data_IF_647732731807
#
_entry.id   IF_647732731807
#
_cell.length_a   1.000
_cell.length_b   1.000
_cell.length_c   1.000
_cell.angle_alpha   90.00
_cell.angle_beta   90.00
_cell.angle_gamma   90.00
#
_symmetry.space_group_name_H-M   'P 1'
#
loop_
_entity.id
_entity.type
_entity.pdbx_description
1 polymer ?
#
# COMPACT_ATOMS: atom_id res chain seq x y z
N UNK A 1 -103.65 48.11 -5.98
CA UNK A 1 -104.04 46.41 -5.01
C UNK A 1 -103.32 45.84 -4.65
N UNK A 2 -102.95 46.13 -3.39
CA UNK A 2 -101.87 45.67 -2.18
C UNK A 2 -102.10 44.83 -1.22
N UNK A 3 -102.60 43.46 -1.31
CA UNK A 3 -102.85 42.40 -0.36
C UNK A 3 -102.23 42.58 1.00
N UNK A 4 -102.91 43.17 2.32
CA UNK A 4 -102.32 43.12 2.84
C UNK A 4 -102.30 41.27 3.64
N UNK A 5 -100.90 40.88 3.76
CA UNK A 5 -100.54 39.70 4.88
C UNK A 5 -101.08 39.86 5.79
N UNK A 6 -102.06 39.72 6.44
CA UNK A 6 -102.25 39.04 8.14
C UNK A 6 -101.27 38.60 8.55
N UNK A 7 -100.65 39.29 9.51
CA UNK A 7 -99.26 39.08 10.37
C UNK A 7 -100.27 37.73 11.37
N UNK A 8 -100.26 36.41 11.24
CA UNK A 8 -100.57 35.60 12.29
C UNK A 8 -99.52 36.09 13.29
N UNK A 9 -99.33 35.94 14.37
CA UNK A 9 -98.58 35.86 16.07
C UNK A 9 -97.86 34.95 15.59
N UNK A 10 -96.73 34.90 15.87
CA UNK A 10 -95.23 34.05 15.51
C UNK A 10 -95.77 32.56 16.99
N UNK A 11 -95.88 31.76 16.05
CA UNK A 11 -96.20 29.88 17.07
C UNK A 11 -95.04 30.08 17.56
N UNK A 12 -94.85 29.82 18.98
CA UNK A 12 -93.47 29.36 19.28
C UNK A 12 -92.69 28.07 18.53
N UNK A 13 -91.27 28.34 18.39
CA UNK A 13 -90.83 27.29 17.28
C UNK A 13 -89.95 26.47 17.88
N UNK A 14 -89.91 25.55 18.19
CA UNK A 14 -88.72 24.47 18.59
C UNK A 14 -88.31 23.73 17.38
N UNK A 15 -86.54 23.60 17.83
CA UNK A 15 -85.99 22.54 16.75
C UNK A 15 -85.14 21.40 17.78
N UNK A 16 -86.25 20.61 17.53
CA UNK A 16 -85.32 19.01 18.25
C UNK A 16 -84.50 18.34 16.83
N UNK A 17 -83.83 17.84 17.57
CA UNK A 17 -82.68 16.76 16.82
C UNK A 17 -82.60 15.33 17.15
N UNK A 18 -82.80 14.32 16.60
CA UNK A 18 -82.60 12.93 16.81
C UNK A 18 -81.53 12.49 16.27
N UNK A 19 -80.85 11.80 17.28
CA UNK A 19 -79.62 11.31 17.14
C UNK A 19 -79.89 9.83 16.28
N UNK A 20 -78.46 9.21 15.91
CA UNK A 20 -78.65 8.25 15.04
C UNK A 20 -79.02 7.10 15.82
N UNK A 21 -78.93 7.03 17.03
CA UNK A 21 -79.15 5.55 17.92
C UNK A 21 -80.50 5.87 18.68
N UNK A 22 -81.21 7.12 18.45
CA UNK A 22 -82.78 7.17 19.19
C UNK A 22 -83.64 6.23 18.91
N UNK A 23 -84.58 5.86 19.85
CA UNK A 23 -85.41 4.98 19.70
C UNK A 23 -86.57 5.80 19.74
N UNK A 24 -88.00 5.16 19.75
CA UNK A 24 -89.48 5.31 19.50
C UNK A 24 -89.85 5.92 20.98
N UNK A 25 -89.10 5.49 22.08
CA UNK A 25 -89.38 6.20 23.73
C UNK A 25 -88.34 7.44 23.80
N UNK A 26 -87.55 7.20 23.27
CA UNK A 26 -86.49 9.02 23.64
C UNK A 26 -86.98 10.22 22.48
N UNK A 27 -87.47 9.19 21.20
CA UNK A 27 -88.69 10.51 20.37
C UNK A 27 -89.48 11.10 21.54
N UNK A 28 -90.75 10.27 21.79
CA UNK A 28 -91.61 10.62 22.68
C UNK A 28 -90.93 11.53 24.02
N UNK A 29 -89.84 11.14 24.69
CA UNK A 29 -89.30 12.05 25.71
C UNK A 29 -88.98 13.59 25.45
N UNK A 30 -88.47 13.22 24.10
CA UNK A 30 -87.84 14.48 23.57
C UNK A 30 -88.64 15.43 22.93
N UNK A 31 -89.90 14.88 22.60
CA UNK A 31 -91.28 15.53 21.81
C UNK A 31 -92.00 16.20 23.60
N UNK A 32 -91.89 15.55 24.60
CA UNK A 32 -92.77 15.80 25.78
C UNK A 32 -91.96 16.25 26.77
N UNK A 33 -90.76 16.82 26.45
CA UNK A 33 -89.90 18.15 27.20
C UNK A 33 -89.93 19.37 25.82
N UNK A 34 -90.73 19.64 25.63
CA UNK A 34 -90.62 20.88 24.07
C UNK A 34 -91.87 21.34 24.55
N UNK A 35 -92.33 22.87 25.21
CA UNK A 35 -93.49 23.48 25.27
C UNK A 35 -93.34 24.06 24.17
N UNK A 36 -92.90 24.23 22.86
CA UNK A 36 -93.14 24.93 21.78
C UNK A 36 -94.68 24.14 20.93
N UNK A 37 -95.37 25.45 20.11
CA UNK A 37 -96.48 25.04 19.33
C UNK A 37 -96.25 24.69 17.94
N UNK A 38 -95.40 24.85 17.97
CA UNK A 38 -94.93 23.69 16.51
C UNK A 38 -93.59 22.98 16.49
N UNK A 39 -93.38 21.99 16.73
CA UNK A 39 -91.93 21.39 16.80
C UNK A 39 -91.32 20.58 15.41
N UNK A 40 -90.17 20.74 14.95
CA UNK A 40 -89.27 20.81 14.02
C UNK A 40 -88.83 19.60 14.30
N UNK A 41 -88.83 18.63 13.97
CA UNK A 41 -88.32 17.32 14.31
C UNK A 41 -87.04 16.75 13.29
N UNK A 42 -85.82 16.82 13.33
CA UNK A 42 -85.05 16.48 12.38
C UNK A 42 -84.58 14.91 12.55
N UNK A 43 -84.47 14.62 11.69
CA UNK A 43 -84.33 12.79 11.50
C UNK A 43 -82.98 12.95 10.68
N UNK A 44 -82.04 12.68 10.98
CA UNK A 44 -80.64 12.16 10.34
C UNK A 44 -80.34 10.64 9.84
N UNK A 45 -80.04 11.24 8.17
CA UNK A 45 -79.93 9.90 7.28
C UNK A 45 -79.87 8.76 8.39
N UNK A 46 -78.76 8.74 8.90
CA UNK A 46 -78.60 7.66 9.41
C UNK A 46 -79.24 6.82 10.61
N UNK A 47 -80.44 7.37 11.23
CA UNK A 47 -81.20 7.57 11.93
C UNK A 47 -81.43 5.30 12.09
N UNK A 48 -81.90 5.00 13.09
CA UNK A 48 -81.86 3.70 13.60
C UNK A 48 -83.58 3.53 13.11
N UNK A 49 -84.49 4.55 13.38
CA UNK A 49 -85.92 4.67 13.98
C UNK A 49 -86.14 5.51 13.04
N UNK A 50 -87.83 5.43 12.47
CA UNK A 50 -88.36 5.60 11.73
C UNK A 50 -88.34 5.27 10.34
N UNK A 51 -88.08 4.29 10.61
CA UNK A 51 -87.91 3.36 9.08
C UNK A 51 -88.85 2.74 8.18
N UNK A 52 -89.76 1.86 9.53
CA UNK A 52 -91.03 1.53 8.89
C UNK A 52 -92.41 2.29 9.04
N UNK A 53 -92.99 2.03 8.26
CA UNK A 53 -94.57 2.02 8.16
C UNK A 53 -94.80 2.19 9.56
N UNK A 54 -95.11 1.13 10.76
CA UNK A 54 -95.41 1.00 11.85
C UNK A 54 -95.05 1.62 13.39
N UNK A 55 -93.56 2.45 12.08
CA UNK A 55 -92.79 3.31 13.59
C UNK A 55 -93.74 4.93 13.56
N UNK A 56 -93.87 4.77 11.92
CA UNK A 56 -94.54 6.47 12.09
C UNK A 56 -95.78 6.36 12.25
N UNK A 57 -96.97 5.32 12.31
CA UNK A 57 -98.20 5.72 12.87
C UNK A 57 -97.75 5.13 14.32
N UNK A 58 -96.85 4.82 15.09
CA UNK A 58 -96.30 5.00 16.37
C UNK A 58 -96.44 6.43 16.43
N UNK A 59 -95.27 7.39 15.84
CA UNK A 59 -95.23 8.47 16.36
C UNK A 59 -96.45 9.34 15.95
N UNK A 60 -97.11 9.07 14.76
CA UNK A 60 -98.27 10.32 14.95
C UNK A 60 -99.69 9.74 15.78
N UNK A 61 -99.19 8.30 16.48
CA UNK A 61 -100.26 8.47 17.73
C UNK A 61 -99.59 9.28 19.00
N UNK A 62 -98.43 8.82 18.93
CA UNK A 62 -97.70 10.45 20.16
C UNK A 62 -97.79 11.51 20.04
N UNK A 63 -97.68 12.12 18.61
CA UNK A 63 -97.36 13.15 18.02
C UNK A 63 -99.10 13.85 18.28
N UNK A 64 -100.17 12.71 18.14
CA UNK A 64 -101.77 13.36 18.59
C UNK A 64 -101.90 13.54 19.98
N UNK A 65 -101.42 12.93 20.61
CA UNK A 65 -101.59 12.75 22.71
C UNK A 65 -101.09 14.32 22.61
N UNK A 66 -99.60 15.02 21.45
CA UNK A 66 -99.52 15.79 22.34
C UNK A 66 -100.48 17.42 21.52
N UNK A 67 -100.52 18.68 22.23
CA UNK A 67 -100.98 20.00 21.89
C UNK A 67 -99.80 20.34 21.03
N UNK A 68 -98.90 19.67 20.37
CA UNK A 68 -97.72 20.55 19.34
C UNK A 68 -97.67 20.31 17.76
N UNK A 69 -98.23 20.88 16.98
CA UNK A 69 -97.88 20.57 15.37
C UNK A 69 -96.52 20.18 15.06
N UNK A 70 -96.27 18.65 14.66
CA UNK A 70 -94.82 18.22 14.56
C UNK A 70 -94.71 18.22 13.00
N UNK A 71 -93.87 18.99 12.76
CA UNK A 71 -93.35 18.92 11.51
C UNK A 71 -92.03 17.91 11.29
N UNK A 72 -91.96 17.13 10.01
CA UNK A 72 -90.43 16.32 10.31
C UNK A 72 -89.91 16.98 9.07
N UNK A 73 -88.39 16.94 9.43
CA UNK A 73 -87.44 17.25 8.88
C UNK A 73 -86.61 16.34 8.51
N UNK A 74 -86.54 15.48 7.45
CA UNK A 74 -85.99 14.83 6.33
C UNK A 74 -85.28 14.99 5.24
N UNK A 75 -84.65 14.80 4.74
CA UNK A 75 -83.47 15.17 3.03
C UNK A 75 -84.19 13.78 2.40
N UNK A 76 -84.35 12.09 3.15
CA UNK A 76 -84.21 11.25 2.50
C UNK A 76 -86.21 10.92 2.21
N UNK A 77 -85.94 10.78 0.39
CA UNK A 77 -87.31 10.60 -0.37
C UNK A 77 -88.64 9.65 0.83
N UNK A 78 -87.77 8.41 1.08
CA UNK A 78 -88.50 6.80 1.62
C UNK A 78 -88.94 7.26 3.10
N UNK A 79 -88.86 8.38 4.01
CA UNK A 79 -89.18 8.46 5.29
C UNK A 79 -89.99 9.35 5.30
N UNK A 80 -89.76 10.38 3.85
CA UNK A 80 -90.76 11.54 3.72
C UNK A 80 -92.37 11.00 3.07
N UNK A 81 -92.12 10.06 2.18
CA UNK A 81 -93.12 8.99 1.70
C UNK A 81 -94.35 8.60 2.90
N UNK A 82 -93.38 8.28 4.02
CA UNK A 82 -93.98 7.02 5.21
C UNK A 82 -94.84 8.36 5.82
N UNK A 83 -94.04 9.75 5.93
CA UNK A 83 -94.45 10.83 7.23
C UNK A 83 -95.68 11.21 5.97
N UNK A 84 -95.52 11.24 5.32
CA UNK A 84 -96.74 12.26 4.38
C UNK A 84 -98.11 10.87 4.32
N UNK A 85 -98.00 9.75 4.48
CA UNK A 85 -99.37 8.80 4.50
C UNK A 85 -99.93 8.79 5.87
N UNK A 86 -99.01 8.95 7.37
CA UNK A 86 -99.46 9.16 8.19
C UNK A 86 -99.93 10.43 8.75
N UNK A 87 -100.17 11.31 7.70
CA UNK A 87 -100.64 12.58 7.78
C UNK A 87 -99.42 13.89 8.31
N UNK A 88 -97.89 13.47 8.23
CA UNK A 88 -97.28 14.74 9.07
C UNK A 88 -96.53 15.57 7.89
N UNK A 89 -96.39 16.81 8.10
CA UNK A 89 -95.91 17.84 7.29
C UNK A 89 -94.43 17.71 7.14
N UNK A 90 -93.74 17.96 6.01
CA UNK A 90 -92.86 17.63 5.85
C UNK A 90 -91.75 18.35 5.32
N UNK A 91 -90.73 18.89 5.45
CA UNK A 91 -89.77 19.91 5.02
C UNK A 91 -88.32 18.74 4.81
N UNK A 92 -87.65 19.39 3.49
CA UNK A 92 -86.51 18.75 3.09
C UNK A 92 -84.92 19.09 3.44
N UNK A 93 -84.70 20.32 4.11
CA UNK A 93 -83.87 20.52 5.19
C UNK A 93 -84.15 21.99 5.70
N UNK A 94 -82.83 22.58 6.60
CA UNK A 94 -82.80 23.34 7.64
C UNK A 94 -82.71 24.58 7.11
N UNK A 95 -82.46 24.62 5.90
CA UNK A 95 -81.98 26.20 5.76
C UNK A 95 -83.26 27.28 5.66
N UNK A 96 -84.26 26.64 5.93
CA UNK A 96 -85.57 27.68 5.68
C UNK A 96 -85.80 28.18 7.14
N UNK A 97 -85.34 26.73 8.42
CA UNK A 97 -85.43 26.78 9.95
C UNK A 97 -84.42 27.50 10.58
N UNK A 98 -82.83 28.51 9.52
CA UNK A 98 -81.90 29.06 10.12
C UNK A 98 -82.22 29.69 10.86
N UNK A 99 -82.96 30.37 11.25
CA UNK A 99 -83.67 31.57 11.88
C UNK A 99 -83.40 31.10 13.54
N UNK A 100 -83.95 29.85 13.94
CA UNK A 100 -84.46 28.94 14.98
C UNK A 100 -82.95 28.50 15.23
N UNK A 101 -82.19 28.67 14.54
CA UNK A 101 -80.64 27.69 14.96
C UNK A 101 -79.83 29.20 15.39
N UNK A 102 -79.74 30.40 14.60
CA UNK A 102 -79.26 31.62 14.96
C UNK A 102 -79.57 32.08 16.36
N UNK A 103 -79.21 31.78 17.71
CA UNK A 103 -79.41 32.53 18.87
C UNK A 103 -79.33 34.01 18.53
N UNK A 104 -80.02 35.22 19.38
CA UNK A 104 -80.15 36.46 18.83
C UNK A 104 -79.21 37.16 19.28
N UNK A 105 -78.11 37.03 18.95
CA UNK A 105 -76.52 37.77 19.29
C UNK A 105 -75.25 37.83 18.25
N UNK A 106 -75.60 37.68 17.30
CA UNK A 106 -74.60 37.62 16.15
C UNK A 106 -75.05 38.03 14.60
N UNK A 107 -74.85 39.83 14.68
CA UNK A 107 -74.65 40.69 13.42
C UNK A 107 -73.15 41.08 13.05
N UNK A 108 -72.66 40.57 12.05
CA UNK A 108 -70.88 41.40 12.40
C UNK A 108 -71.08 42.57 11.61
N UNK A 109 -70.28 43.84 12.65
CA UNK A 109 -70.32 45.35 11.96
C UNK A 109 -70.20 45.62 10.37
N UNK A 110 -71.22 46.18 10.24
CA UNK A 110 -70.37 47.35 8.91
C UNK A 110 -69.62 48.24 9.50
N UNK A 111 -68.41 48.23 8.43
CA UNK A 111 -67.34 49.05 8.73
C UNK A 111 -67.69 50.64 7.84
N UNK A 112 -67.35 51.82 8.38
CA UNK A 112 -67.41 52.82 8.14
C UNK A 112 -65.99 53.85 8.36
N UNK A 113 -65.48 53.59 6.99
CA UNK A 113 -64.05 54.71 7.02
C UNK A 113 -64.65 56.22 7.28
N UNK A 114 -63.85 56.76 7.76
CA UNK A 114 -64.22 58.09 7.83
C UNK A 114 -63.10 58.70 7.22
N UNK A 115 -63.80 59.80 6.79
CA UNK A 115 -63.12 60.86 5.62
C UNK A 115 -61.70 61.97 5.37
N UNK A 116 -61.19 61.39 6.50
CA UNK A 116 -60.07 62.05 6.51
C UNK A 116 -58.71 61.27 6.14
N UNK A 117 -58.80 60.20 5.67
CA UNK A 117 -58.21 58.86 4.89
C UNK A 117 -57.51 59.49 3.52
N UNK A 118 -56.66 59.92 2.95
CA UNK A 118 -56.63 60.36 1.22
C UNK A 118 -56.31 58.59 0.72
N UNK A 119 -57.08 58.91 0.41
CA UNK A 119 -57.32 57.39 -0.74
C UNK A 119 -56.16 57.91 -1.69
N UNK A 120 -55.29 56.87 -1.65
CA UNK A 120 -53.85 57.24 -3.21
C UNK A 120 -54.66 56.93 -4.52
N UNK A 121 -53.85 58.02 -5.34
CA UNK A 121 -54.40 58.13 -6.69
C UNK A 121 -54.24 56.18 -7.22
N UNK A 122 -54.76 55.70 -8.15
CA UNK A 122 -54.37 54.31 -8.72
C UNK A 122 -52.64 54.54 -8.90
N UNK A 123 -51.95 55.35 -9.11
CA UNK A 123 -50.67 55.65 -9.94
C UNK A 123 -49.96 55.52 -8.54
N UNK A 124 -49.85 56.21 -7.44
CA UNK A 124 -49.54 55.69 -6.03
C UNK A 124 -49.48 54.90 -5.64
N UNK A 125 -50.36 54.15 -5.38
CA UNK A 125 -50.92 52.32 -5.04
C UNK A 125 -49.42 51.89 -6.00
N UNK A 126 -49.74 52.13 -7.47
CA UNK A 126 -48.82 51.28 -8.47
C UNK A 126 -47.30 51.69 -8.53
N UNK A 127 -47.24 53.02 -7.94
CA UNK A 127 -44.94 53.26 -7.54
C UNK A 127 -44.77 52.81 -6.47
N UNK A 128 -46.11 52.60 -5.20
CA UNK A 128 -45.69 52.09 -4.21
C UNK A 128 -45.30 50.13 -4.36
N UNK A 129 -46.05 49.85 -4.94
CA UNK A 129 -46.71 48.44 -5.62
C UNK A 129 -45.06 48.17 -6.28
N UNK A 130 -44.58 49.12 -7.02
CA UNK A 130 -43.26 49.04 -7.86
C UNK A 130 -42.11 49.25 -6.94
N UNK A 131 -42.03 50.08 -5.68
CA UNK A 131 -40.47 50.09 -5.10
C UNK A 131 -40.83 49.05 -4.12
N UNK A 132 -42.06 48.28 -3.77
CA UNK A 132 -41.92 47.01 -2.78
C UNK A 132 -41.18 45.72 -3.70
N UNK A 133 -41.39 45.95 -5.18
CA UNK A 133 -41.12 44.43 -6.46
C UNK A 133 -39.48 44.92 -6.34
N UNK A 134 -38.79 46.27 -6.65
CA UNK A 134 -37.52 46.97 -6.81
C UNK A 134 -36.89 46.51 -5.59
N UNK A 135 -37.48 46.79 -4.55
CA UNK A 135 -36.85 46.23 -3.02
C UNK A 135 -36.73 45.07 -2.86
N UNK A 136 -37.77 43.75 -3.28
CA UNK A 136 -37.18 42.53 -2.91
C UNK A 136 -36.58 41.82 -4.18
N UNK A 137 -36.33 42.76 -5.22
CA UNK A 137 -35.60 42.30 -6.58
C UNK A 137 -33.98 42.65 -5.76
N UNK A 138 -33.81 43.86 -5.08
CA UNK A 138 -32.57 43.46 -4.71
C UNK A 138 -32.15 43.16 -3.55
N UNK A 139 -33.07 42.65 -2.56
CA UNK A 139 -32.45 41.88 -1.75
C UNK A 139 -32.59 40.28 -2.20
N UNK A 140 -33.15 39.72 -3.47
CA UNK A 140 -33.62 38.88 -3.85
C UNK A 140 -31.80 38.69 -4.85
N UNK A 141 -31.33 39.84 -5.09
CA UNK A 141 -29.87 40.20 -5.80
C UNK A 141 -28.94 40.28 -5.20
N UNK A 142 -29.19 40.95 -3.93
CA UNK A 142 -27.60 40.59 -2.91
C UNK A 142 -27.52 39.06 -2.18
N UNK A 143 -28.20 38.09 -2.36
CA UNK A 143 -28.42 36.89 -1.87
C UNK A 143 -27.09 36.40 -2.08
N UNK A 144 -26.35 36.04 -0.84
CA UNK A 144 -25.24 35.47 -0.67
C UNK A 144 -24.55 34.43 -1.29
N UNK A 145 -24.74 33.86 -1.94
CA UNK A 145 -24.74 32.28 -2.45
C UNK A 145 -23.34 31.82 -1.63
N UNK A 146 -23.26 30.83 -0.95
CA UNK A 146 -22.32 30.17 0.06
C UNK A 146 -21.65 29.21 -1.18
N UNK A 147 -20.72 29.36 -1.61
CA UNK A 147 -19.64 28.34 -2.30
C UNK A 147 -18.95 27.87 -1.03
N UNK A 148 -19.30 26.53 -0.83
CA UNK A 148 -18.38 25.40 -0.16
C UNK A 148 -17.06 25.21 -0.81
N UNK A 149 -16.28 25.61 -1.05
CA UNK A 149 -15.02 25.17 -1.63
C UNK A 149 -14.16 24.21 -0.18
N UNK A 150 -14.60 22.45 -0.65
CA UNK A 150 -13.54 21.69 0.06
C UNK A 150 -11.96 21.25 -0.25
N UNK A 151 -11.24 22.34 -0.10
CA UNK A 151 -9.63 21.82 -0.19
C UNK A 151 -9.17 20.38 0.26
N UNK A 152 -9.23 19.63 -0.19
CA UNK A 152 -8.04 18.61 0.45
C UNK A 152 -7.28 19.20 1.25
N UNK A 153 -6.77 18.46 2.00
CA UNK A 153 -5.38 18.91 2.52
C UNK A 153 -4.37 17.89 1.82
N UNK A 154 -3.44 18.31 1.50
CA UNK A 154 -2.16 17.45 0.58
C UNK A 154 -1.07 17.61 1.40
N UNK A 155 -0.76 16.23 1.67
CA UNK A 155 0.69 15.99 2.49
C UNK A 155 1.57 15.81 1.78
N UNK A 156 2.83 16.85 1.30
CA UNK A 156 3.98 15.72 0.71
C UNK A 156 4.51 14.76 1.99
N UNK A 157 4.83 13.72 1.38
CA UNK A 157 5.66 12.77 2.36
C UNK A 157 7.28 11.96 1.49
N UNK A 158 8.01 12.05 1.97
CA UNK A 158 9.35 11.19 1.52
C UNK A 158 10.14 10.64 2.38
N UNK A 159 10.01 9.50 1.67
CA UNK A 159 10.59 8.21 2.34
C UNK A 159 11.27 6.91 2.16
N UNK A 160 12.31 7.14 2.70
CA UNK A 160 13.61 6.25 1.88
C UNK A 160 12.53 4.84 2.09
N UNK A 161 12.41 3.75 1.26
CA UNK A 161 11.96 2.72 1.28
C UNK A 161 12.62 1.60 0.63
N UNK A 162 13.30 0.69 1.93
CA UNK A 162 14.16 -1.18 0.96
C UNK A 162 13.26 -1.70 0.63
N UNK A 163 13.80 -1.84 -0.41
CA UNK A 163 12.97 -3.25 -1.17
C UNK A 163 13.30 -4.61 -1.40
N UNK A 164 13.25 -5.67 -1.30
CA UNK A 164 13.95 -6.68 -1.25
C UNK A 164 13.77 -7.73 -2.68
N UNK A 165 14.56 -7.61 -3.63
CA UNK A 165 14.42 -8.55 -4.70
C UNK A 165 14.80 -9.79 -4.36
N UNK A 166 13.50 -10.75 -3.80
CA UNK A 166 14.17 -11.84 -4.51
C UNK A 166 14.01 -13.09 -5.37
N UNK A 167 14.23 -13.97 -6.27
CA UNK A 167 14.15 -14.85 -7.00
C UNK A 167 13.49 -15.52 -6.93
N UNK A 168 13.86 -16.17 -5.42
CA UNK A 168 12.81 -17.33 -4.87
C UNK A 168 11.37 -17.33 -4.45
N UNK A 169 10.82 -15.86 -4.64
CA UNK A 169 9.30 -15.09 -4.06
C UNK A 169 8.53 -15.75 -5.17
N UNK A 170 7.58 -16.15 -4.73
CA UNK A 170 6.40 -15.94 -5.97
C UNK A 170 5.38 -14.96 -6.36
N UNK A 171 5.52 -14.24 -5.26
CA UNK A 171 4.73 -13.07 -5.39
C UNK A 171 4.94 -11.52 -4.90
N UNK A 172 4.58 -10.70 -5.32
CA UNK A 172 5.21 -9.60 -4.73
C UNK A 172 3.90 -9.40 -3.55
N UNK A 173 4.87 -8.56 -1.99
CA UNK A 173 4.27 -8.29 -1.17
C UNK A 173 4.74 -7.24 -0.63
N UNK A 174 3.85 -6.28 -0.51
CA UNK A 174 3.73 -4.57 0.03
C UNK A 174 4.49 -4.75 1.60
N UNK A 175 3.72 -5.81 2.12
CA UNK A 175 3.96 -5.70 3.73
C UNK A 175 5.02 -6.23 4.53
N UNK A 176 5.91 -7.25 3.45
CA UNK A 176 7.05 -7.46 3.75
C UNK A 176 8.26 -6.68 2.74
N UNK A 177 7.55 -6.11 2.12
CA UNK A 177 8.63 -4.90 1.23
C UNK A 177 9.29 -5.57 0.04
N UNK A 178 8.81 -7.39 -0.39
CA UNK A 178 10.02 -8.15 -1.22
C UNK A 178 8.81 -8.37 -2.53
N UNK A 179 9.79 -8.26 -3.47
CA UNK A 179 9.40 -8.00 -5.19
C UNK A 179 9.61 -9.81 -5.61
N UNK A 180 9.39 -10.42 -6.36
CA UNK A 180 9.76 -11.53 -7.18
C UNK A 180 10.74 -11.23 -8.55
N UNK A 181 11.94 -11.50 -8.44
CA UNK A 181 13.29 -11.44 -9.31
C UNK A 181 13.21 -12.34 -10.32
N UNK A 182 14.00 -12.77 -11.12
CA UNK A 182 14.22 -13.28 -12.43
C UNK A 182 15.62 -13.36 -12.36
N UNK A 183 16.08 -14.57 -12.06
CA UNK A 183 17.41 -15.18 -12.62
C UNK A 183 17.40 -15.37 -14.06
N UNK A 184 19.06 -14.27 -14.90
CA UNK A 184 19.30 -14.40 -16.22
C UNK A 184 20.39 -14.71 -15.39
N UNK A 185 21.10 -16.03 -16.92
CA UNK A 185 22.05 -16.79 -16.64
C UNK A 185 22.92 -16.89 -18.14
N UNK A 186 23.74 -16.43 -18.03
CA UNK A 186 24.82 -16.58 -19.44
C UNK A 186 26.12 -17.39 -19.31
N UNK A 187 26.58 -17.88 -19.79
CA UNK A 187 28.20 -18.56 -20.43
C UNK A 187 28.70 -17.59 -20.94
N UNK A 188 29.76 -17.14 -20.72
CA UNK A 188 30.81 -15.96 -21.18
C UNK A 188 32.60 -16.69 -20.53
N UNK A 189 33.00 -16.80 -22.08
CA UNK A 189 34.36 -16.82 -22.20
C UNK A 189 35.04 -15.17 -22.64
N UNK A 190 36.46 -15.61 -21.67
CA UNK A 190 37.33 -14.21 -21.65
C UNK A 190 38.14 -14.54 -21.85
N UNK A 191 39.62 -13.93 -22.23
CA UNK A 191 40.56 -14.43 -22.34
C UNK A 191 41.51 -12.93 -22.47
N UNK A 192 42.73 -12.40 -21.19
CA UNK A 192 43.58 -11.77 -20.88
C UNK A 192 44.52 -12.15 -21.03
N UNK A 193 45.67 -10.75 -21.45
CA UNK A 193 47.44 -11.48 -21.08
C UNK A 193 47.89 -10.24 -20.38
N UNK A 194 48.72 -10.49 -19.90
CA UNK A 194 49.69 -9.72 -18.82
C UNK A 194 50.94 -9.56 -19.37
N UNK A 195 51.95 -8.86 -19.52
CA UNK A 195 53.55 -8.40 -19.84
C UNK A 195 54.26 -9.16 -18.27
N UNK A 196 55.36 -9.83 -18.53
CA UNK A 196 55.80 -10.20 -17.43
C UNK A 196 57.47 -8.82 -17.26
N UNK A 197 57.29 -8.72 -15.85
CA UNK A 197 58.25 -7.83 -15.66
C UNK A 197 59.74 -7.98 -15.90
N UNK A 198 60.74 -7.65 -16.24
CA UNK A 198 62.22 -7.97 -17.15
C UNK A 198 63.15 -7.85 -16.01
N UNK A 199 62.84 -7.18 -14.33
CA UNK A 199 63.30 -7.22 -13.48
C UNK A 199 63.88 -7.27 -12.44
N UNK A 200 62.65 -8.54 -12.66
CA UNK A 200 63.09 -9.90 -11.81
C UNK A 200 64.42 -10.79 -11.95
N UNK A 201 64.97 -11.20 -11.12
CA UNK A 201 66.43 -11.81 -10.52
C UNK A 201 66.07 -13.41 -10.15
N UNK A 202 66.55 -14.53 -11.10
CA UNK A 202 66.50 -15.57 -10.65
C UNK A 202 68.01 -16.21 -10.49
N UNK A 203 68.30 -17.16 -9.47
CA UNK A 203 69.45 -17.71 -9.64
C UNK A 203 69.57 -19.03 -10.89
N UNK A 204 70.65 -18.40 -10.97
CA UNK A 204 71.47 -19.23 -12.30
C UNK A 204 72.42 -20.06 -11.76
N UNK A 205 73.41 -20.24 -11.52
CA UNK A 205 74.78 -21.54 -10.52
C UNK A 205 74.24 -21.52 -9.28
N UNK A 206 74.29 -22.53 -9.06
CA UNK A 206 74.07 -22.64 -8.01
C UNK A 206 75.95 -23.01 -6.40
N UNK A 207 75.53 -22.28 -5.84
CA UNK A 207 76.61 -22.09 -4.87
C UNK A 207 76.91 -23.39 -4.63
N UNK A 208 78.65 -23.96 -4.20
CA UNK A 208 79.57 -24.86 -3.85
C UNK A 208 80.04 -24.64 -2.28
N UNK A 209 80.14 -25.76 -1.63
CA UNK A 209 81.45 -25.67 -0.47
C UNK A 209 81.91 -26.86 -0.18
N UNK A 210 82.21 -26.61 1.48
CA UNK A 210 82.56 -27.75 2.21
C UNK A 210 81.86 -27.56 3.31
N UNK A 211 81.38 -28.72 3.97
CA UNK A 211 81.13 -28.52 5.68
C UNK A 211 82.15 -29.80 6.03
N UNK A 212 82.16 -29.88 7.35
CA UNK A 212 83.01 -30.69 8.43
C UNK A 212 81.74 -30.81 8.98
N UNK A 213 81.31 -32.82 9.22
CA UNK A 213 80.93 -33.22 9.75
C UNK A 213 81.52 -33.84 11.03
N UNK A 214 81.05 -33.73 12.36
CA UNK A 214 81.74 -34.77 13.27
C UNK A 214 80.45 -35.84 14.00
N UNK A 215 80.59 -36.71 13.68
CA UNK A 215 79.93 -37.89 14.47
C UNK A 215 79.98 -38.14 16.21
N UNK A 216 78.84 -38.09 16.80
CA UNK A 216 78.96 -38.41 18.59
C UNK A 216 78.18 -39.71 18.71
N UNK A 217 78.23 -40.45 17.34
CA UNK A 217 77.63 -42.00 17.79
C UNK A 217 79.36 -42.79 18.44
N UNK A 218 78.80 -43.76 18.96
CA UNK A 218 80.30 -44.70 19.07
C UNK A 218 81.03 -45.63 18.08
N UNK A 219 79.60 -46.05 17.33
CA UNK A 219 80.00 -46.48 15.78
C UNK A 219 80.06 -46.07 15.00
N UNK A 220 80.85 -46.13 13.83
CA UNK A 220 80.87 -46.13 12.65
C UNK A 220 79.62 -45.66 11.82
N UNK A 221 79.41 -44.76 11.24
CA UNK A 221 78.16 -44.56 10.91
C UNK A 221 78.15 -43.86 9.17
N UNK A 222 77.61 -44.46 8.03
CA UNK A 222 77.99 -44.08 6.92
C UNK A 222 76.49 -42.94 6.73
N UNK A 223 77.08 -41.53 6.39
CA UNK A 223 76.15 -40.60 5.50
C UNK A 223 75.98 -40.70 3.94
N UNK A 224 75.07 -41.24 3.81
CA UNK A 224 74.46 -41.18 2.10
C UNK A 224 74.57 -39.94 1.34
N UNK A 225 75.06 -40.23 0.15
CA UNK A 225 75.12 -38.97 -0.63
C UNK A 225 73.42 -38.55 -0.59
N UNK A 226 72.89 -36.94 -0.83
CA UNK A 226 72.25 -36.42 -0.53
C UNK A 226 71.36 -36.21 0.58
N UNK A 227 72.26 -36.26 1.37
CA UNK A 227 71.86 -35.93 3.28
C UNK A 227 71.86 -34.30 2.70
N UNK A 228 70.22 -33.89 3.71
CA UNK A 228 70.40 -32.05 3.92
C UNK A 228 70.72 -31.08 4.83
N UNK A 229 71.47 -30.58 4.43
CA UNK A 229 72.52 -29.42 5.46
C UNK A 229 71.78 -28.11 5.51
N UNK A 230 71.18 -27.81 6.11
CA UNK A 230 70.90 -26.11 6.39
C UNK A 230 71.40 -25.04 6.98
N UNK A 231 71.05 -23.85 6.25
CA UNK A 231 70.86 -22.55 7.29
C UNK A 231 70.24 -22.98 8.63
N UNK A 232 70.06 -22.52 9.67
CA UNK A 232 68.76 -22.10 10.41
C UNK A 232 67.65 -21.06 9.68
N UNK A 233 65.92 -21.46 9.35
CA UNK A 233 65.67 -20.68 8.50
C UNK A 233 66.28 -20.18 7.26
N UNK A 234 67.25 -20.95 6.44
CA UNK A 234 67.75 -20.34 5.60
C UNK A 234 68.05 -21.14 4.39
N UNK A 235 69.10 -21.54 3.32
CA UNK A 235 69.33 -21.85 2.48
C UNK A 235 69.45 -23.96 2.69
N UNK A 236 69.21 -24.35 2.35
CA UNK A 236 69.47 -25.58 1.98
C UNK A 236 70.42 -26.35 1.04
N UNK A 237 71.20 -27.03 1.13
CA UNK A 237 72.15 -27.85 0.49
C UNK A 237 72.46 -29.21 0.53
N UNK A 238 73.14 -30.35 -0.02
CA UNK A 238 72.68 -31.76 -0.37
C UNK A 238 74.53 -31.92 -0.20
N UNK A 239 74.48 -32.62 0.51
CA UNK A 239 76.36 -33.77 0.41
C UNK A 239 75.96 -34.37 -0.92
N UNK A 240 77.38 -34.38 -1.85
CA UNK A 240 77.82 -34.79 -2.79
C UNK A 240 78.12 -36.36 -3.45
N UNK A 241 78.35 -36.74 -1.81
CA UNK A 241 78.95 -37.98 -1.92
C UNK A 241 78.81 -38.54 -0.68
N UNK A 242 79.10 -40.11 -0.68
CA UNK A 242 79.08 -41.22 0.51
C UNK A 242 79.88 -40.55 1.51
N UNK A 243 79.77 -40.28 2.88
CA UNK A 243 80.84 -40.02 4.16
C UNK A 243 80.56 -41.20 4.90
N UNK A 244 81.88 -42.00 5.12
CA UNK A 244 82.24 -42.61 6.00
C UNK A 244 82.56 -42.00 7.42
N UNK A 245 82.04 -41.80 8.46
CA UNK A 245 81.68 -41.25 9.49
C UNK A 245 82.73 -42.12 10.92
N UNK A 246 84.17 -42.14 10.90
CA UNK A 246 84.40 -42.40 12.62
C UNK A 246 83.52 -41.73 13.45
N UNK A 247 83.77 -42.51 14.36
CA UNK A 247 83.54 -41.73 16.04
C UNK A 247 84.46 -40.74 16.59
N UNK A 248 83.63 -39.57 16.59
CA UNK A 248 84.43 -38.04 17.04
C UNK A 248 85.62 -38.05 16.32
N UNK A 249 85.64 -38.07 14.87
CA UNK A 249 86.38 -37.71 13.94
C UNK A 249 85.78 -36.63 12.81
N UNK A 250 86.14 -35.72 12.53
CA UNK A 250 85.93 -34.24 11.63
C UNK A 250 85.94 -34.90 10.39
N UNK A 251 85.28 -35.18 9.35
CA UNK A 251 85.25 -35.74 8.17
C UNK A 251 84.70 -34.25 7.49
N UNK A 252 85.33 -34.08 6.35
CA UNK A 252 84.83 -33.26 5.21
C UNK A 252 84.35 -33.42 4.37
N UNK A 253 83.39 -33.04 3.53
CA UNK A 253 82.08 -33.38 2.49
C UNK A 253 81.78 -31.99 1.36
N UNK A 254 81.97 -32.13 0.86
CA UNK A 254 81.33 -31.30 -0.50
C UNK A 254 80.02 -30.98 -0.70
N UNK A 255 79.45 -29.80 -0.61
CA UNK A 255 77.94 -29.46 -0.75
C UNK A 255 77.79 -28.81 -1.87
N UNK A 256 76.65 -28.91 -2.16
CA UNK A 256 75.69 -28.38 -3.52
C UNK A 256 74.55 -27.52 -2.96
N UNK A 257 74.22 -26.29 -3.06
CA UNK A 257 73.11 -25.81 -2.56
C UNK A 257 71.77 -26.25 -3.52
N UNK A 258 70.54 -26.65 -2.82
CA UNK A 258 69.40 -27.02 -3.00
C UNK A 258 69.00 -25.76 -4.51
N UNK A 259 68.87 -24.97 -4.10
CA UNK A 259 68.19 -23.86 -4.85
C UNK A 259 69.35 -23.19 -5.71
N UNK A 260 69.28 -22.50 -6.91
CA UNK A 260 70.10 -21.95 -7.21
C UNK A 260 70.33 -20.65 -7.11
N UNK A 261 71.14 -19.70 -7.14
CA UNK A 261 71.43 -17.87 -6.88
C UNK A 261 72.58 -17.54 -5.61
N UNK A 262 72.57 -16.66 -5.47
CA UNK A 262 73.33 -15.99 -4.49
C UNK A 262 72.85 -16.09 -2.98
N UNK A 263 71.26 -16.52 -3.12
CA UNK A 263 71.00 -17.20 -1.71
C UNK A 263 72.05 -18.27 -0.95
N UNK A 264 72.23 -18.90 -1.79
CA UNK A 264 73.21 -19.89 -1.86
C UNK A 264 74.66 -19.81 -0.94
N UNK A 265 74.95 -18.85 -1.24
CA UNK A 265 76.53 -18.07 -0.70
C UNK A 265 76.47 -17.55 0.70
N UNK A 266 76.18 -18.47 1.37
CA UNK A 266 75.95 -18.36 3.33
C UNK A 266 77.62 -18.33 3.90
N UNK A 267 77.78 -17.15 5.15
CA UNK A 267 79.20 -17.28 5.42
C UNK A 267 79.54 -17.93 6.06
N UNK A 268 80.95 -18.09 6.67
CA UNK A 268 81.56 -19.24 7.50
C UNK A 268 80.58 -19.52 8.93
N UNK A 269 80.88 -20.92 8.85
CA UNK A 269 79.78 -21.15 10.39
C UNK A 269 78.33 -20.79 9.98
N UNK A 270 77.49 -20.52 9.16
CA UNK A 270 75.90 -20.50 9.04
C UNK A 270 75.65 -22.18 8.92
N UNK A 271 75.95 -22.52 8.35
CA UNK A 271 75.30 -23.71 7.95
C UNK A 271 75.53 -24.78 9.26
N UNK A 272 74.59 -25.25 10.18
CA UNK A 272 74.70 -26.37 11.52
C UNK A 272 73.24 -26.88 11.61
N UNK A 273 73.10 -27.35 11.02
CA UNK A 273 71.67 -28.19 10.92
C UNK A 273 71.57 -29.38 9.48
N UNK A 274 71.31 -30.39 10.05
CA UNK A 274 70.89 -31.64 9.35
C UNK A 274 69.54 -30.91 9.19
N UNK A 275 68.79 -32.02 8.49
CA UNK A 275 67.91 -31.91 7.74
C UNK A 275 67.16 -33.64 7.96
N UNK A 276 66.28 -33.81 9.12
CA UNK A 276 66.09 -35.25 9.49
C UNK A 276 66.43 -35.84 10.43
N UNK A 277 65.36 -36.37 11.73
CA UNK A 277 65.55 -36.47 12.98
C UNK A 277 66.73 -37.74 13.26
N UNK A 278 66.50 -38.50 12.29
CA UNK A 278 68.08 -40.14 12.38
C UNK A 278 69.34 -39.36 12.25
N UNK A 279 69.90 -38.01 12.34
CA UNK A 279 70.95 -37.25 12.21
C UNK A 279 71.33 -36.29 13.32
N UNK A 280 69.95 -36.27 14.53
CA UNK A 280 70.41 -35.70 15.29
C UNK A 280 72.11 -35.98 16.39
N UNK A 281 72.53 -36.90 15.84
CA UNK A 281 73.68 -36.98 17.15
C UNK A 281 74.95 -36.88 15.75
N UNK A 282 74.79 -35.77 14.89
CA UNK A 282 75.27 -35.37 13.80
C UNK A 282 75.65 -34.03 14.18
N UNK A 283 77.10 -33.56 13.82
CA UNK A 283 77.49 -31.68 14.24
C UNK A 283 78.05 -32.16 12.82
N UNK A 284 77.38 -30.50 12.21
CA UNK A 284 77.68 -30.14 10.77
C UNK A 284 78.00 -28.68 10.85
N UNK A 285 79.65 -27.94 10.13
CA UNK A 285 79.69 -26.58 10.46
C UNK A 285 80.52 -26.67 8.78
N UNK A 286 79.92 -25.26 8.76
CA UNK A 286 80.60 -24.70 7.45
C UNK A 286 82.30 -24.03 7.80
N UNK A 287 83.51 -24.29 7.31
CA UNK A 287 84.40 -23.87 8.09
C UNK A 287 84.85 -22.87 6.75
N UNK A 288 84.45 -22.56 5.69
CA UNK A 288 84.34 -21.74 4.84
C UNK A 288 83.02 -21.43 4.34
N UNK A 289 83.13 -19.98 3.81
CA UNK A 289 81.77 -19.58 3.18
C UNK A 289 81.54 -20.42 1.88
N UNK A 290 80.32 -20.69 1.64
CA UNK A 290 79.97 -21.37 0.20
C UNK A 290 79.77 -19.99 -1.14
N UNK A 291 80.08 -20.55 -2.54
CA UNK A 291 80.54 -19.98 -3.45
C UNK A 291 79.73 -19.92 -4.56
N UNK A 292 79.92 -19.28 -6.22
CA UNK A 292 79.54 -19.47 -7.56
C UNK A 292 77.85 -19.68 -7.57
N UNK A 293 76.87 -18.98 -6.16
CA UNK A 293 75.97 -19.28 -6.77
C UNK A 293 75.87 -17.46 -7.44
N UNK A 294 74.90 -17.81 -8.10
CA UNK A 294 75.33 -16.61 -9.09
C UNK A 294 73.35 -16.17 -9.78
N UNK A 295 73.48 -14.46 -9.58
CA UNK A 295 71.68 -14.60 -10.32
C UNK A 295 71.58 -14.23 -11.62
N UNK A 296 70.85 -14.25 -12.51
CA UNK A 296 70.43 -13.65 -13.42
C UNK A 296 69.32 -12.60 -13.37
N UNK A 297 68.93 -11.79 -14.57
CA UNK A 297 68.09 -11.10 -15.09
C UNK A 297 66.94 -12.25 -15.51
N UNK A 298 66.10 -12.39 -15.48
CA UNK A 298 64.62 -13.46 -16.12
C UNK A 298 63.02 -12.64 -15.80
N UNK A 299 62.66 -12.88 -16.89
CA UNK A 299 61.06 -12.63 -17.28
C UNK A 299 59.89 -14.23 -16.39
N UNK A 300 60.20 -14.42 -15.09
CA UNK A 300 59.54 -15.51 -14.34
C UNK A 300 58.47 -15.40 -14.33
N UNK A 301 57.59 -15.48 -14.46
CA UNK A 301 56.19 -15.90 -13.62
C UNK A 301 55.99 -16.19 -12.40
N UNK A 302 55.57 -14.80 -11.83
CA UNK A 302 55.11 -15.22 -10.10
C UNK A 302 53.45 -15.08 -9.52
N UNK A 303 53.93 -15.93 -8.46
CA UNK A 303 52.23 -16.34 -7.93
C UNK A 303 51.24 -14.83 -7.80
N UNK A 304 51.93 -13.46 -7.83
CA UNK A 304 51.37 -12.35 -7.92
C UNK A 304 50.74 -12.17 -9.58
N UNK A 305 51.52 -12.52 -10.20
CA UNK A 305 50.92 -12.37 -11.74
C UNK A 305 49.72 -13.03 -11.97
N UNK A 306 50.20 -14.16 -11.31
CA UNK A 306 48.58 -15.39 -11.83
C UNK A 306 47.63 -14.99 -10.94
N UNK A 307 47.62 -14.17 -9.62
CA UNK A 307 46.87 -13.72 -9.22
C UNK A 307 46.26 -12.55 -9.81
N UNK A 308 46.94 -11.33 -10.08
CA UNK A 308 46.65 -10.08 -10.69
C UNK A 308 45.86 -10.80 -12.40
N UNK A 309 46.33 -11.84 -12.62
CA UNK A 309 45.59 -11.91 -14.25
C UNK A 309 44.25 -12.75 -14.06
N UNK A 310 44.45 -13.75 -12.95
CA UNK A 310 43.05 -14.24 -12.59
C UNK A 310 41.39 -12.96 -12.24
N UNK A 311 42.46 -11.77 -11.04
CA UNK A 311 41.24 -11.34 -11.00
C UNK A 311 40.96 -10.03 -12.34
N UNK A 312 42.09 -9.78 -12.95
CA UNK A 312 41.40 -9.54 -14.26
C UNK A 312 40.56 -10.11 -14.90
N UNK A 313 40.46 -11.71 -15.49
CA UNK A 313 40.12 -12.50 -15.72
C UNK A 313 38.50 -12.06 -15.06
N UNK A 314 38.10 -12.37 -13.81
CA UNK A 314 36.67 -11.97 -13.30
C UNK A 314 36.28 -10.95 -13.50
N UNK A 315 36.58 -9.87 -13.85
CA UNK A 315 36.43 -8.33 -13.85
C UNK A 315 35.74 -8.40 -15.52
N UNK A 316 37.36 -8.91 -16.39
CA UNK A 316 36.35 -8.98 -17.42
C UNK A 316 35.22 -9.47 -17.79
N UNK A 317 35.05 -11.07 -17.55
CA UNK A 317 34.13 -12.15 -17.18
C UNK A 317 32.48 -11.03 -16.68
N UNK A 318 33.34 -10.29 -15.43
CA UNK A 318 31.59 -9.89 -14.84
C UNK A 318 31.15 -8.67 -15.93
N UNK A 319 31.97 -7.87 -16.66
CA UNK A 319 31.62 -6.51 -17.57
C UNK A 319 31.12 -7.61 -18.33
N UNK A 320 31.55 -8.12 -19.15
CA UNK A 320 31.14 -8.73 -20.44
C UNK A 320 29.79 -9.41 -20.20
N UNK A 321 29.89 -10.06 -19.34
CA UNK A 321 28.49 -10.67 -18.98
C UNK A 321 27.41 -9.88 -18.57
N UNK A 322 27.48 -8.85 -17.89
CA UNK A 322 26.59 -7.95 -17.19
C UNK A 322 25.99 -7.00 -18.39
N UNK A 323 27.16 -6.88 -19.49
CA UNK A 323 26.77 -6.13 -21.00
C UNK A 323 25.74 -7.27 -21.53
N UNK A 324 25.77 -8.47 -21.69
CA UNK A 324 24.78 -9.40 -22.36
C UNK A 324 23.77 -9.68 -21.29
N UNK A 325 23.57 -9.70 -20.08
CA UNK A 325 22.43 -10.03 -19.59
C UNK A 325 21.60 -8.66 -19.60
N UNK A 326 22.01 -7.41 -19.67
CA UNK A 326 21.69 -6.06 -19.51
C UNK A 326 21.09 -6.16 -21.39
N UNK A 327 21.57 -6.17 -21.96
CA UNK A 327 20.93 -6.89 -23.49
C UNK A 327 19.79 -7.55 -23.49
N UNK A 328 19.86 -8.89 -22.24
CA UNK A 328 18.55 -9.87 -22.44
C UNK A 328 17.21 -9.67 -21.41
N UNK A 329 17.74 -8.57 -20.88
CA UNK A 329 16.64 -7.42 -19.78
C UNK A 329 15.96 -6.75 -20.67
N UNK A 330 16.36 -5.88 -21.55
CA UNK A 330 16.11 -5.62 -22.21
C UNK A 330 15.66 -3.97 -21.83
N UNK A 331 14.34 -3.21 -21.95
CA UNK A 331 14.02 -1.98 -21.15
C UNK A 331 12.97 -1.85 -20.11
N UNK A 332 12.21 -3.07 -19.96
CA UNK A 332 11.32 -3.43 -18.97
C UNK A 332 12.05 -4.01 -17.73
N UNK A 333 13.03 -4.40 -17.63
CA UNK A 333 13.72 -4.89 -16.65
C UNK A 333 14.68 -4.31 -16.04
N UNK A 334 14.87 -4.11 -14.69
CA UNK A 334 16.82 -4.07 -14.41
C UNK A 334 17.63 -5.10 -13.76
N UNK A 335 18.59 -4.61 -14.33
CA UNK A 335 19.48 -5.60 -13.68
C UNK A 335 20.40 -4.90 -12.91
N UNK A 336 20.35 -4.75 -11.73
CA UNK A 336 21.69 -3.91 -10.48
C UNK A 336 22.96 -4.78 -10.66
N UNK A 337 24.10 -3.77 -10.92
CA UNK A 337 25.04 -4.72 -11.07
C UNK A 337 25.57 -5.23 -9.91
N UNK A 338 25.38 -4.82 -8.75
CA UNK A 338 25.82 -5.99 -7.59
C UNK A 338 24.95 -6.92 -7.77
N UNK A 339 24.33 -7.36 -8.39
CA UNK A 339 23.22 -8.92 -8.31
C UNK A 339 24.45 -10.07 -9.45
N UNK A 340 25.25 -9.55 -9.96
CA UNK A 340 25.84 -10.27 -10.88
C UNK A 340 26.78 -10.84 -10.52
N UNK A 341 26.67 -12.20 -9.97
CA UNK A 341 27.70 -13.74 -9.70
C UNK A 341 27.83 -14.04 -10.57
N UNK A 342 29.51 -14.38 -10.41
CA UNK A 342 30.70 -14.71 -11.81
C UNK A 342 30.65 -16.30 -10.59
N UNK A 343 30.52 -17.64 -11.40
CA UNK A 343 31.01 -18.90 -11.15
C UNK A 343 31.99 -19.02 -12.35
N UNK A 344 32.87 -19.53 -11.75
CA UNK A 344 33.98 -20.16 -12.60
C UNK A 344 33.49 -21.07 -13.54
N UNK A 345 33.59 -21.69 -14.10
CA UNK A 345 33.39 -23.07 -15.23
C UNK A 345 34.97 -24.09 -15.40
N UNK A 346 35.82 -22.96 -15.80
CA UNK A 346 36.95 -23.68 -16.25
C UNK A 346 38.25 -22.09 -16.52
N UNK A 347 39.03 -22.76 -15.92
CA UNK A 347 40.56 -21.64 -16.09
C UNK A 347 41.25 -22.16 -16.65
N UNK A 348 42.60 -21.66 -17.33
CA UNK A 348 43.39 -21.79 -18.38
C UNK A 348 44.36 -21.09 -18.08
N UNK A 349 45.52 -21.20 -17.95
CA UNK A 349 46.66 -20.37 -18.19
C UNK A 349 47.71 -21.17 -19.34
N UNK A 350 48.53 -20.20 -19.93
CA UNK A 350 49.48 -20.87 -20.77
C UNK A 350 51.17 -20.94 -20.44
N UNK A 351 51.41 -20.56 -19.06
CA UNK A 351 52.49 -20.83 -18.48
C UNK A 351 52.19 -21.12 -16.93
N UNK A 352 53.09 -21.51 -16.08
CA UNK A 352 52.97 -21.59 -14.36
C UNK A 352 53.88 -20.98 -14.26
N UNK A 353 54.01 -20.66 -12.57
CA UNK A 353 54.76 -19.62 -11.84
C UNK A 353 55.98 -20.18 -11.72
N UNK A 354 57.29 -19.89 -11.80
CA UNK A 354 58.35 -20.05 -12.04
C UNK A 354 58.54 -20.30 -13.64
N UNK A 355 57.95 -20.35 -14.68
CA UNK A 355 57.95 -20.43 -16.23
C UNK A 355 58.85 -19.15 -16.63
N UNK A 356 59.37 -18.75 -17.40
CA UNK A 356 60.24 -17.96 -18.56
C UNK A 356 59.44 -17.90 -19.48
N UNK A 357 58.76 -16.26 -19.30
CA UNK A 357 57.98 -16.03 -20.45
C UNK A 357 58.05 -14.47 -20.49
N UNK A 358 57.92 -14.14 -21.66
CA UNK A 358 57.39 -12.66 -21.81
C UNK A 358 55.77 -12.30 -21.43
N UNK A 359 54.70 -13.02 -21.41
CA UNK A 359 53.66 -12.24 -21.07
C UNK A 359 53.31 -14.09 -20.68
N UNK A 360 52.18 -13.86 -19.60
CA UNK A 360 50.96 -14.52 -19.32
C UNK A 360 49.80 -14.45 -19.87
N UNK A 361 48.94 -15.68 -20.63
CA UNK A 361 47.66 -15.51 -20.90
C UNK A 361 46.59 -16.54 -20.22
N UNK A 362 45.84 -16.00 -19.90
CA UNK A 362 44.77 -16.85 -19.38
C UNK A 362 43.45 -16.91 -19.91
N UNK A 363 42.41 -18.09 -19.83
CA UNK A 363 41.20 -17.79 -20.23
C UNK A 363 40.40 -18.80 -19.22
N UNK A 364 39.48 -17.69 -19.37
CA UNK A 364 38.10 -17.95 -18.21
C UNK A 364 36.98 -18.08 -19.08
N UNK A 365 35.95 -19.21 -18.72
CA UNK A 365 34.91 -20.15 -19.30
C UNK A 365 33.85 -19.79 -17.87
N UNK A 366 33.11 -18.79 -17.65
CA UNK A 366 32.54 -18.80 -16.57
C UNK A 366 30.69 -18.82 -16.71
N UNK A 367 29.92 -19.14 -15.76
CA UNK A 367 28.70 -18.75 -16.02
C UNK A 367 27.91 -17.69 -14.61
N UNK A 368 28.02 -17.27 -15.83
CA UNK A 368 27.03 -15.78 -14.86
C UNK A 368 25.57 -15.54 -14.56
N UNK A 369 24.97 -15.47 -13.42
CA UNK A 369 23.88 -15.58 -13.40
C UNK A 369 23.88 -13.52 -12.43
N UNK A 370 22.64 -12.96 -13.03
CA UNK A 370 22.24 -11.85 -12.80
C UNK A 370 20.80 -11.41 -12.21
N UNK A 371 20.37 -11.35 -10.88
CA UNK A 371 18.68 -11.11 -10.71
C UNK A 371 17.84 -9.73 -11.42
N UNK A 372 17.46 -10.03 -12.34
CA UNK A 372 16.46 -8.85 -12.51
C UNK A 372 15.20 -8.67 -12.36
N UNK A 373 14.67 -7.37 -12.50
CA UNK A 373 13.11 -7.25 -11.92
C UNK A 373 12.51 -6.30 -12.45
N UNK A 374 11.29 -6.59 -13.28
CA UNK A 374 10.53 -5.49 -13.59
C UNK A 374 10.39 -4.20 -13.49
N UNK A 375 10.51 -3.25 -14.13
CA UNK A 375 10.70 -1.61 -13.34
C UNK A 375 8.82 -1.42 -12.93
N UNK A 376 7.79 -1.52 -13.47
CA UNK A 376 6.76 -1.41 -13.35
C UNK A 376 6.16 -2.02 -12.31
N UNK A 377 6.46 -3.30 -11.63
CA UNK A 377 6.40 -4.43 -10.54
C UNK A 377 6.94 -3.47 -9.55
N UNK A 378 8.02 -3.06 -9.67
CA UNK A 378 8.93 -1.96 -8.77
C UNK A 378 8.29 -0.91 -8.49
N UNK A 379 7.76 -0.23 -9.55
CA UNK A 379 6.94 1.27 -8.93
C UNK A 379 5.63 0.96 -8.24
N UNK A 380 5.34 0.31 -8.50
CA UNK A 380 3.38 -0.32 -8.17
C UNK A 380 4.03 -1.03 -6.58
N UNK A 381 4.92 -1.96 -6.00
CA UNK A 381 5.49 -2.11 -5.29
C UNK A 381 5.94 -0.99 -3.56
N UNK A 382 6.92 -0.09 -4.52
CA UNK A 382 7.33 0.87 -3.94
C UNK A 382 6.03 1.88 -3.48
N UNK A 383 5.16 2.44 -4.24
CA UNK A 383 3.99 3.28 -4.24
C UNK A 383 2.83 2.73 -3.37
N UNK A 384 2.61 0.89 -2.77
CA UNK A 384 1.82 0.42 -1.92
C UNK A 384 2.64 0.24 -0.23
N UNK A 385 3.91 0.30 -0.78
CA UNK A 385 5.10 -0.01 0.93
C UNK A 385 4.39 1.63 1.11
N UNK A 386 5.31 2.84 -0.07
CA UNK A 386 4.65 3.81 0.68
C UNK A 386 3.46 4.38 0.99
N UNK A 387 1.98 3.99 0.39
CA UNK A 387 0.98 4.44 1.23
C UNK A 387 0.82 3.55 2.78
N UNK A 388 1.06 2.18 2.62
CA UNK A 388 1.24 1.90 4.05
C UNK A 388 1.85 2.64 5.07
N UNK A 389 2.57 3.08 4.48
CA UNK A 389 3.84 3.42 5.72
C UNK A 389 2.82 4.69 6.06
N UNK A 390 1.92 5.97 5.44
CA UNK A 390 1.14 7.21 5.26
C UNK A 390 -0.05 6.51 6.82
N UNK A 391 -0.20 5.51 6.93
CA UNK A 391 -1.37 4.97 7.45
C UNK A 391 -2.99 4.72 6.50
N UNK A 392 -4.22 4.30 7.37
CA UNK A 392 -5.00 4.21 6.67
C UNK A 392 -5.98 5.15 6.33
N UNK A 393 -5.47 6.61 7.10
CA UNK A 393 -6.40 7.69 6.45
C UNK A 393 -6.19 8.37 5.33
N UNK A 394 -5.06 7.94 4.15
CA UNK A 394 -4.68 8.51 3.30
C UNK A 394 -4.43 8.08 2.44
N UNK A 395 -4.61 8.37 1.40
CA UNK A 395 -3.83 7.34 0.14
C UNK A 395 -3.31 8.91 -0.83
N UNK A 396 -2.01 7.91 -1.65
CA UNK A 396 -1.65 8.57 -2.84
C UNK A 396 -2.73 9.07 -4.22
N UNK A 397 -2.36 10.19 -3.88
CA UNK A 397 -3.53 11.13 -5.20
C UNK A 397 -2.51 11.68 -6.55
N UNK A 398 -1.47 11.00 -6.76
CA UNK A 398 -0.55 10.75 -7.85
C UNK A 398 0.50 9.38 -7.86
N UNK A 399 0.62 8.48 -8.89
CA UNK A 399 1.42 7.32 -8.18
C UNK A 399 2.85 7.98 -8.05
N UNK A 400 3.30 7.53 -6.68
CA UNK A 400 4.66 7.65 -6.05
C UNK A 400 5.88 8.27 -7.53
N UNK A 401 6.41 9.11 -6.64
CA UNK A 401 7.61 9.79 -8.42
C UNK A 401 9.04 8.81 -6.89
N UNK A 402 9.24 7.88 -7.78
CA UNK A 402 10.41 6.78 -7.42
C UNK A 402 11.33 7.34 -7.80
N UNK A 403 12.97 7.71 -6.88
CA UNK A 403 14.08 7.83 -7.57
C UNK A 403 14.70 6.40 -8.07
N UNK A 404 15.98 6.37 -8.77
CA UNK A 404 16.39 5.26 -9.55
C UNK A 404 17.20 4.83 -8.22
N UNK A 405 16.97 3.41 -8.11
CA UNK A 405 17.03 2.57 -6.68
C UNK A 405 18.64 2.41 -6.40
N UNK A 406 19.49 2.68 -5.61
CA UNK A 406 21.15 2.14 -4.92
C UNK A 406 20.97 0.73 -4.28
N UNK A 407 21.76 0.27 -4.77
CA UNK A 407 22.08 -1.36 -4.44
C UNK A 407 22.61 -1.67 -2.79
N UNK A 408 21.83 -1.49 -1.33
CA UNK A 408 22.15 -1.27 -0.45
C UNK A 408 22.82 -2.91 -0.18
N UNK A 409 22.38 -4.13 -0.38
CA UNK A 409 23.07 -5.22 0.13
C UNK A 409 22.86 -6.62 -1.07
N UNK A 410 23.33 -7.28 -1.11
CA UNK A 410 23.17 -8.73 -2.06
C UNK A 410 23.77 -9.99 -1.01
N UNK A 411 22.64 -10.66 -1.12
CA UNK A 411 22.94 -11.79 -0.03
C UNK A 411 22.52 -13.29 -1.26
N UNK A 412 23.92 -13.58 -1.62
CA UNK A 412 23.41 -14.82 -2.65
C UNK A 412 22.56 -13.95 -3.67
N UNK A 413 21.39 -14.84 -4.42
CA UNK A 413 20.63 -14.24 -5.56
C UNK A 413 19.75 -12.86 -4.85
N UNK A 414 19.53 -12.63 -3.83
CA UNK A 414 18.73 -11.58 -3.23
C UNK A 414 19.38 -10.81 -3.07
N UNK A 415 18.58 -9.45 -3.50
CA UNK A 415 19.63 -7.87 -3.74
C UNK A 415 17.87 -7.04 -3.40
N UNK A 416 18.58 -6.47 -2.13
CA UNK A 416 18.16 -4.97 -1.08
C UNK A 416 18.51 -3.63 -1.64
N UNK A 417 17.01 -3.37 -2.12
CA UNK A 417 17.30 -2.06 -3.07
C UNK A 417 17.15 -1.18 -1.90
N UNK A 418 17.69 -0.18 -1.99
CA UNK A 418 17.13 1.21 -1.35
C UNK A 418 16.50 2.43 -2.34
N UNK A 419 15.40 3.12 -2.48
CA UNK A 419 14.99 4.21 -3.07
C UNK A 419 14.36 4.79 -2.07
N UNK A 420 14.56 6.46 -2.68
CA UNK A 420 13.80 7.62 -1.96
C UNK A 420 12.77 7.63 -3.33
N UNK A 421 11.15 7.69 -2.42
CA UNK A 421 10.04 7.86 -2.88
C UNK A 421 9.48 8.63 -2.18
N UNK A 422 8.55 9.77 -3.06
CA UNK A 422 8.02 10.61 -2.63
C UNK A 422 6.99 10.60 -3.55
N UNK A 423 5.61 11.30 -2.45
CA UNK A 423 4.22 11.26 -2.79
C UNK A 423 3.80 12.14 -1.64
N UNK A 424 2.21 12.64 -2.96
CA UNK A 424 1.25 13.87 -2.61
C UNK A 424 0.32 12.64 -1.96
N UNK A 425 0.23 12.71 -0.22
CA UNK A 425 -1.04 12.42 0.55
C UNK A 425 -2.52 12.92 0.36
N UNK A 426 -3.30 12.29 -0.23
CA UNK A 426 -5.04 13.05 0.12
C UNK A 426 -5.44 12.68 1.21
N UNK A 427 -6.01 13.04 1.94
CA UNK A 427 -7.09 12.30 2.84
C UNK A 427 -8.94 12.20 2.48
#
# INVERSE_FOLDING_TARGET
MFFRRTQVAPRSQELVFLDADDDLGTIRSKLESSSAEEIYLVIPRRSSVLRTPLEFRILARIANEMSSETVLVTDDPARRRLSNQEGFRTRRGLRTLRHLMLGPEQRPPRFVVPDWVPLPNPISFLSFVGLIVVAAAAVLGVYPQMQVTLVPQTRSVSHSVDITVDPDASAADATNATLPGTLLTQTVDVSASLPIPSDRTIGQDKAHGEVVVISQRPDQFTLAKGATVRVDGGAKFVTDQDLNLPPRVPVRVGITAVEPGTVGNVGPGEISVFDGSDLDQLEVRNQRPTTGGTDRQAKVVTDDDRRALQDKLQKDARDKAFAQLQQKAGSEQTLPDMSVTVQPSNQTFDHNVGDETDQLTGRLTANVSGTVFPNLAYNDLVGKVLALSAGPDFKLGAPAKVETPGVLNVDGHKVVLCCDASGVLES
#
